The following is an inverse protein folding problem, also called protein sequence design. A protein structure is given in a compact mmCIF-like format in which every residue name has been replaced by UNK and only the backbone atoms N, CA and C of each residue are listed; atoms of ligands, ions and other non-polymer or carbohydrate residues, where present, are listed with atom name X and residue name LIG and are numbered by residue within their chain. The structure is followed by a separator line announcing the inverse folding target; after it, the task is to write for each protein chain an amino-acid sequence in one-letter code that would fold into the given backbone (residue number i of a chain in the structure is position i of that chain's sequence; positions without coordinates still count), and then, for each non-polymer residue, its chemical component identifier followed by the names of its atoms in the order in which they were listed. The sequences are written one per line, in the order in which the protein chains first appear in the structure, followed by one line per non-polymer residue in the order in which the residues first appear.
data_IF_818522837897
#
_entry.id   IF_818522837897
#
_cell.length_a   1.000
_cell.length_b   1.000
_cell.length_c   1.000
_cell.angle_alpha   90.00
_cell.angle_beta   90.00
_cell.angle_gamma   90.00
#
_symmetry.space_group_name_H-M   'P 1'
#
loop_
_entity.id
_entity.type
_entity.pdbx_description
1 polymer ?
#
# COMPACT_ATOMS: atom_id res chain seq x y z
N UNK A 1 -2.52 -0.67 -13.62
CA UNK A 1 -3.11 -1.82 -13.50
C UNK A 1 -2.76 -1.78 -11.76
N UNK A 2 -1.51 -1.27 -11.09
CA UNK A 2 -1.58 -2.28 -9.72
C UNK A 2 -2.56 -1.70 -8.80
N UNK A 3 -3.14 -0.06 -9.19
CA UNK A 3 -4.48 0.86 -8.38
C UNK A 3 -5.92 -0.42 -8.62
N UNK A 4 -5.68 -1.15 -9.67
CA UNK A 4 -6.79 -1.95 -10.12
C UNK A 4 -7.03 -3.47 -8.91
N UNK A 5 -5.37 -3.71 -8.79
CA UNK A 5 -5.17 -5.07 -8.27
C UNK A 5 -5.36 -4.71 -6.69
N UNK A 6 -4.85 -3.70 -6.64
CA UNK A 6 -5.26 -2.82 -4.46
C UNK A 6 -6.97 -3.05 -4.43
N UNK A 7 -7.80 -2.59 -5.79
CA UNK A 7 -8.95 -2.23 -5.26
C UNK A 7 -9.71 -3.76 -5.28
N UNK A 8 -9.12 -4.41 -5.87
CA UNK A 8 -9.88 -5.99 -6.14
C UNK A 8 -9.60 -6.52 -4.74
N UNK A 9 -8.56 -6.42 -4.64
CA UNK A 9 -7.81 -6.69 -3.04
C UNK A 9 -8.80 -6.12 -1.79
N UNK A 10 -8.88 -5.19 -1.87
CA UNK A 10 -9.70 -4.14 -1.06
C UNK A 10 -11.19 -4.70 -0.61
N UNK A 11 -11.48 -4.90 -1.75
CA UNK A 11 -13.01 -5.30 -1.99
C UNK A 11 -13.13 -6.62 -1.86
N UNK A 12 -12.28 -7.58 -2.40
CA UNK A 12 -12.22 -9.24 -1.68
C UNK A 12 -12.12 -9.08 0.14
N UNK A 13 -10.95 -8.23 0.71
CA UNK A 13 -10.92 -8.09 2.06
C UNK A 13 -12.69 -7.45 2.81
N UNK A 14 -13.33 -6.56 2.42
CA UNK A 14 -14.17 -6.07 2.85
C UNK A 14 -15.26 -6.79 2.70
N UNK A 15 -15.57 -7.82 1.60
CA UNK A 15 -16.39 -8.70 1.20
C UNK A 15 -16.45 -9.74 2.12
N UNK A 16 -15.11 -10.44 2.94
CA UNK A 16 -14.60 -11.42 3.61
C UNK A 16 -15.38 -10.81 4.87
N UNK A 17 -14.93 -10.06 5.19
CA UNK A 17 -15.18 -9.13 6.85
C UNK A 17 -16.52 -9.08 6.85
N UNK A 18 -17.55 -8.58 5.87
CA UNK A 18 -18.79 -8.29 6.25
C UNK A 18 -19.87 -9.87 6.36
N UNK A 19 -18.91 -10.69 5.33
CA UNK A 19 -19.66 -12.59 5.60
C UNK A 19 -18.84 -12.95 7.06
N UNK A 20 -18.14 -12.29 8.01
CA UNK A 20 -17.74 -12.45 8.90
C UNK A 20 -16.84 -14.27 8.38
N UNK A 21 -16.05 -13.59 8.04
CA UNK A 21 -14.84 -14.35 7.63
C UNK A 21 -13.71 -14.06 7.68
N UNK A 22 -12.37 -15.03 8.18
CA UNK A 22 -10.87 -13.98 8.10
C UNK A 22 -10.72 -13.53 7.25
N UNK A 23 -10.21 -12.25 6.93
CA UNK A 23 -9.87 -11.29 6.34
C UNK A 23 -8.34 -10.71 6.35
N UNK A 24 -7.51 -10.73 7.19
CA UNK A 24 -6.28 -10.62 7.66
C UNK A 24 -5.40 -10.52 6.27
N UNK A 25 -5.04 -11.79 5.59
CA UNK A 25 -4.03 -12.05 4.71
C UNK A 25 -4.84 -10.54 3.72
N UNK A 26 -6.08 -10.75 3.56
CA UNK A 26 -6.31 -10.28 2.15
C UNK A 26 -6.56 -8.15 2.81
N UNK A 27 -6.34 -8.01 3.77
CA UNK A 27 -6.19 -6.67 4.34
C UNK A 27 -5.12 -6.54 4.58
N UNK A 28 -3.76 -7.09 4.70
CA UNK A 28 -2.86 -6.97 4.49
C UNK A 28 -2.38 -6.77 3.10
N UNK A 29 -2.64 -7.69 1.96
CA UNK A 29 -2.24 -7.11 1.07
C UNK A 29 -2.76 -6.23 0.25
N UNK A 30 -4.01 -6.11 0.62
CA UNK A 30 -4.65 -4.48 -0.10
C UNK A 30 -3.90 -3.38 0.46
N UNK A 31 -3.32 -3.47 1.77
CA UNK A 31 -2.25 -2.31 2.23
C UNK A 31 -1.65 -2.49 1.46
N UNK A 32 -0.37 -3.16 1.26
CA UNK A 32 0.49 -3.49 0.46
C UNK A 32 0.64 -2.94 -0.89
N UNK A 33 -0.67 -3.30 -1.29
CA UNK A 33 -0.12 -2.82 -3.06
C UNK A 33 -0.86 -1.61 -3.05
N UNK A 34 -1.90 -1.03 -2.12
CA UNK A 34 -2.22 0.19 -2.25
C UNK A 34 -1.25 1.22 -1.29
N UNK A 35 -0.27 1.02 -0.71
CA UNK A 35 0.57 1.79 -0.20
C UNK A 35 1.78 1.62 -1.38
N UNK A 36 2.36 0.62 -2.29
CA UNK A 36 3.40 0.73 -3.39
C UNK A 36 2.74 1.40 -4.50
N UNK A 37 0.97 1.44 -5.03
CA UNK A 37 1.52 2.02 -6.06
C UNK A 37 1.06 3.33 -5.76
N UNK A 38 0.13 3.90 -4.46
CA UNK A 38 0.29 5.28 -3.92
C UNK A 38 1.45 6.09 -4.38
N UNK A 39 3.16 5.26 -3.87
CA UNK A 39 4.10 6.02 -3.68
C UNK A 39 4.81 5.78 -5.00
N UNK A 40 4.56 4.89 -5.77
CA UNK A 40 5.25 5.04 -7.50
C UNK A 40 4.07 6.00 -8.02
N UNK A 41 2.81 6.25 -7.86
CA UNK A 41 2.15 7.24 -8.53
C UNK A 41 2.52 8.68 -8.48
N UNK A 42 3.02 8.79 -7.00
CA UNK A 42 3.39 9.93 -6.54
C UNK A 42 4.77 10.27 -7.26
N UNK A 43 5.75 9.51 -7.05
CA UNK A 43 7.17 9.20 -7.89
C UNK A 43 7.05 9.59 -9.44
N UNK A 44 6.19 9.23 -9.86
CA UNK A 44 5.86 9.47 -11.18
C UNK A 44 5.52 10.75 -11.45
N UNK A 45 4.76 11.31 -10.79
CA UNK A 45 3.95 12.75 -10.81
C UNK A 45 4.96 13.50 -10.75
N UNK A 46 5.32 13.60 -9.57
CA UNK A 46 6.59 14.50 -9.41
C UNK A 46 7.80 14.50 -10.39
N UNK A 47 8.18 13.47 -11.01
CA UNK A 47 8.74 13.39 -12.20
C UNK A 47 8.30 13.43 -13.06
N UNK A 48 7.00 13.67 -13.91
CA UNK A 48 6.88 14.56 -15.00
C UNK A 48 6.37 15.92 -14.66
N UNK A 49 6.69 16.23 -13.59
CA UNK A 49 6.17 17.62 -13.41
C UNK A 49 7.97 18.26 -13.06
N UNK A 50 8.50 17.72 -13.53
CA UNK A 50 10.27 18.38 -13.48
C UNK A 50 10.18 19.46 -12.59
N UNK A 51 10.92 20.39 -12.65
CA UNK A 51 11.44 21.24 -11.55
C UNK A 51 9.85 22.07 -10.86
N UNK A 52 8.84 22.05 -11.40
CA UNK A 52 7.88 22.60 -10.87
C UNK A 52 7.19 21.63 -9.91
N UNK A 53 7.73 20.50 -9.85
CA UNK A 53 7.12 19.23 -8.71
C UNK A 53 7.86 19.66 -7.36
N UNK A 54 8.88 20.33 -7.19
CA UNK A 54 9.50 21.14 -6.23
C UNK A 54 8.49 22.43 -5.33
N UNK A 55 7.78 22.97 -6.20
CA UNK A 55 7.17 24.11 -5.91
C UNK A 55 5.68 23.93 -5.50
N UNK A 56 5.61 24.77 -4.11
CA UNK A 56 4.59 24.32 -3.06
C UNK A 56 3.18 24.66 -3.29
N UNK A 57 2.98 25.28 -4.73
CA UNK A 57 1.66 25.48 -5.18
C UNK A 57 1.35 24.57 -6.35
N UNK A 58 2.01 23.58 -6.54
CA UNK A 58 1.36 22.41 -7.66
C UNK A 58 1.22 21.24 -6.37
N UNK A 59 1.13 21.20 -5.04
CA UNK A 59 0.65 20.38 -4.15
C UNK A 59 1.49 18.66 -4.18
N UNK A 60 2.37 18.50 -5.45
CA UNK A 60 3.49 17.16 -5.79
C UNK A 60 4.01 16.79 -5.04
N UNK A 61 4.83 18.36 -4.24
CA UNK A 61 5.76 17.76 -3.09
C UNK A 61 4.98 17.37 -2.21
N UNK A 62 4.17 17.69 -1.45
CA UNK A 62 3.38 17.24 -0.30
C UNK A 62 2.45 16.02 -0.45
N UNK A 63 2.18 15.65 -1.89
CA UNK A 63 1.90 14.17 -1.79
C UNK A 63 2.81 13.35 -2.22
N UNK A 64 3.88 13.87 -2.69
CA UNK A 64 4.87 12.82 -2.39
C UNK A 64 5.19 12.08 -0.97
N UNK A 65 5.24 13.50 0.03
CA UNK A 65 5.64 13.12 1.52
C UNK A 65 4.95 12.47 1.84
N UNK A 66 3.62 12.88 1.56
CA UNK A 66 2.19 11.70 2.45
C UNK A 66 2.14 10.29 2.28
N UNK A 67 2.39 10.26 0.70
CA UNK A 67 2.51 8.84 0.56
C UNK A 67 3.49 7.79 0.74
N UNK A 68 4.48 8.50 1.03
CA UNK A 68 5.97 7.81 1.71
C UNK A 68 5.02 6.91 3.64
N UNK A 69 4.30 8.03 3.97
CA UNK A 69 3.89 7.21 5.49
C UNK A 69 3.50 6.21 5.08
N UNK A 70 2.66 5.87 4.24
CA UNK A 70 1.50 4.79 4.01
C UNK A 70 2.81 3.62 4.05
N UNK A 71 3.81 3.47 3.31
CA UNK A 71 4.69 2.44 3.48
C UNK A 71 5.82 1.91 4.67
N UNK A 72 5.25 2.87 5.84
CA UNK A 72 5.99 2.46 6.85
C UNK A 72 4.44 2.60 8.04
N UNK A 73 3.26 3.13 7.79
CA UNK A 73 2.22 3.50 8.85
C UNK A 73 1.13 3.31 7.99
N UNK A 74 0.00 2.25 9.23
CA UNK A 74 0.16 2.47 10.38
C UNK A 74 0.80 0.80 10.69
N UNK A 75 1.14 -0.26 9.90
CA UNK A 75 1.93 -1.37 9.74
C UNK A 75 2.79 -0.81 8.34
N UNK A 76 3.55 -1.22 8.89
CA UNK A 76 5.24 -1.28 7.93
C UNK A 76 5.09 -2.65 6.65
N UNK A 77 5.42 -2.19 5.43
CA UNK A 77 5.48 -2.81 4.88
C UNK A 77 6.17 -4.37 4.87
N UNK A 78 7.29 -4.40 5.76
CA UNK A 78 8.01 -5.12 6.31
C UNK A 78 7.16 -6.41 7.29
N UNK A 79 6.35 -5.55 8.14
CA UNK A 79 5.79 -6.10 8.94
C UNK A 79 4.10 -7.07 8.39
N UNK A 80 3.74 -6.54 6.94
CA UNK A 80 3.02 -7.16 5.96
C UNK A 80 3.54 -8.35 5.67
N UNK A 81 5.07 -8.29 5.08
CA UNK A 81 5.42 -9.32 4.06
C UNK A 81 5.95 -10.48 5.04
N UNK A 82 6.42 -10.17 6.39
CA UNK A 82 6.48 -11.29 7.55
C UNK A 82 5.10 -12.13 7.84
N UNK A 83 4.05 -10.99 7.95
CA UNK A 83 2.42 -11.65 8.40
C UNK A 83 1.94 -12.50 6.92
N UNK A 84 2.48 -12.32 5.77
CA UNK A 84 2.08 -12.99 4.55
C UNK A 84 2.77 -14.01 4.64
N UNK A 85 4.18 -13.97 5.18
CA UNK A 85 5.14 -15.15 4.59
C UNK A 85 4.75 -16.11 5.64
N UNK A 86 4.75 -15.84 7.26
CA UNK A 86 3.90 -16.68 8.16
C UNK A 86 2.72 -17.63 7.81
N UNK A 87 1.27 -16.65 7.40
CA UNK A 87 -0.01 -17.07 7.74
C UNK A 87 -0.25 -17.61 5.94
N UNK A 88 -0.10 -17.21 5.42
CA UNK A 88 -0.17 -17.64 3.93
C UNK A 88 0.97 -18.39 3.50
N UNK A 89 1.77 -18.41 3.72
CA UNK A 89 3.20 -19.30 3.19
C UNK A 89 3.48 -20.59 3.92
N UNK A 90 2.88 -20.25 4.88
CA UNK A 90 3.49 -21.24 6.26
C UNK A 90 4.92 -21.42 6.75
N UNK A 91 5.62 -20.29 5.98
CA UNK A 91 6.94 -20.11 6.55
C UNK A 91 7.29 -19.93 7.86
N UNK A 92 8.11 -20.35 8.88
CA UNK A 92 8.83 -20.29 10.02
C UNK A 92 8.88 -18.67 10.46
N UNK A 93 8.45 -18.08 11.14
CA UNK A 93 8.31 -17.10 12.00
C UNK A 93 10.19 -16.43 12.28
N UNK A 94 10.44 -15.59 11.93
CA UNK A 94 11.81 -15.15 12.13
C UNK A 94 11.91 -14.01 13.01
N UNK A 95 10.97 -13.80 14.05
CA UNK A 95 11.23 -13.28 14.83
C UNK A 95 10.21 -12.76 15.79
#
# INVERSE_FOLDING_TARGET
MEIEAANLMRYKAAALFDAKQHCGAEANMAKHLAAKASWEAANVCLQTHGGFGFAAEYDIERKFRETRLYLVAPISTNLILSYIGEHVLGLPRSF
#
